data_IF_749026185251
#
_entry.id   IF_749026185251
#
_cell.length_a   1.000
_cell.length_b   1.000
_cell.length_c   1.000
_cell.angle_alpha   90.00
_cell.angle_beta   90.00
_cell.angle_gamma   90.00
#
_symmetry.space_group_name_H-M   'P 1'
#
loop_
_entity.id
_entity.type
_entity.pdbx_description
1 polymer ?
#
# COMPACT_ATOMS: atom_id res chain seq x y z
N UNK A 1 -12.23 -1.38 78.92
CA UNK A 1 -13.52 -0.94 78.23
C UNK A 1 -13.91 -0.32 76.56
N UNK A 2 -14.02 -1.53 76.44
CA UNK A 2 -14.32 -1.70 74.58
C UNK A 2 -15.33 -0.97 74.16
N UNK A 3 -14.46 -0.43 72.50
CA UNK A 3 -15.48 0.58 71.93
C UNK A 3 -14.75 0.46 70.85
N UNK A 4 -14.95 -0.79 69.71
CA UNK A 4 -16.25 -0.61 68.98
C UNK A 4 -16.01 0.43 67.86
N UNK A 5 -16.20 -0.13 66.40
CA UNK A 5 -16.82 0.04 65.21
C UNK A 5 -16.09 1.85 64.53
N UNK A 6 -15.42 1.27 63.49
CA UNK A 6 -15.27 1.24 62.19
C UNK A 6 -16.81 1.50 60.91
N UNK A 7 -16.50 2.29 60.34
CA UNK A 7 -17.37 2.27 58.97
C UNK A 7 -17.40 3.87 58.87
N UNK A 8 -16.85 4.32 58.30
CA UNK A 8 -17.39 5.40 56.97
C UNK A 8 -16.56 5.58 56.26
N UNK A 9 -16.46 5.95 54.55
CA UNK A 9 -16.08 6.50 53.00
C UNK A 9 -14.90 6.35 53.56
N UNK A 10 -13.91 5.73 52.48
CA UNK A 10 -13.33 5.90 50.86
C UNK A 10 -14.01 7.02 50.38
N UNK A 11 -12.66 8.10 50.65
CA UNK A 11 -13.12 9.31 49.53
C UNK A 11 -12.49 8.36 48.27
N UNK A 12 -13.55 7.51 47.32
CA UNK A 12 -13.51 6.84 45.87
C UNK A 12 -13.71 8.81 45.09
N UNK A 13 -12.28 9.16 44.99
CA UNK A 13 -12.50 10.40 44.15
C UNK A 13 -12.07 9.52 42.77
N UNK A 14 -13.61 9.00 42.02
CA UNK A 14 -13.33 9.07 40.42
C UNK A 14 -12.71 8.92 40.00
N UNK A 15 -11.55 8.43 39.61
CA UNK A 15 -10.90 8.59 38.50
C UNK A 15 -11.81 7.61 37.58
N UNK A 16 -12.22 8.53 36.62
CA UNK A 16 -13.15 8.65 35.65
C UNK A 16 -11.68 8.45 34.59
N UNK A 17 -11.40 6.74 34.36
CA UNK A 17 -11.11 6.29 33.46
C UNK A 17 -11.68 6.95 32.00
N UNK A 18 -11.51 7.78 31.30
CA UNK A 18 -11.95 8.24 30.31
C UNK A 18 -11.29 6.82 29.38
N UNK A 19 -12.33 5.99 28.45
CA UNK A 19 -12.01 5.18 27.55
C UNK A 19 -10.83 5.49 27.41
N UNK A 20 -9.79 5.14 26.81
CA UNK A 20 -8.68 4.90 26.22
C UNK A 20 -9.22 5.16 24.39
N UNK A 21 -9.71 5.92 24.16
CA UNK A 21 -9.90 5.84 22.53
C UNK A 21 -8.63 5.47 22.38
N UNK A 22 -8.41 4.27 21.70
CA UNK A 22 -7.45 3.59 20.71
C UNK A 22 -6.86 4.87 20.20
N UNK A 23 -5.61 4.96 20.05
CA UNK A 23 -4.99 6.28 19.49
C UNK A 23 -5.05 5.92 17.82
N UNK A 24 -6.17 6.64 16.93
CA UNK A 24 -6.20 6.15 15.93
C UNK A 24 -4.68 5.99 15.11
N UNK A 25 -4.83 4.52 14.33
CA UNK A 25 -3.39 4.56 13.82
C UNK A 25 -2.93 5.55 12.71
N UNK A 26 -1.94 5.39 12.46
CA UNK A 26 -0.81 6.67 11.83
C UNK A 26 -1.86 6.49 9.98
N UNK A 27 -1.81 4.97 10.06
CA UNK A 27 -2.30 5.17 8.50
C UNK A 27 -4.01 5.67 8.54
N UNK A 28 -4.97 5.17 9.02
CA UNK A 28 -6.32 5.54 9.38
C UNK A 28 -6.16 7.05 9.52
N UNK A 29 -5.28 8.14 10.23
CA UNK A 29 -5.57 9.74 10.06
C UNK A 29 -4.84 9.78 8.85
N UNK A 30 -3.65 9.32 8.58
CA UNK A 30 -3.49 9.55 6.69
C UNK A 30 -4.90 9.38 6.25
N UNK A 31 -5.46 7.76 6.06
CA UNK A 31 -6.53 8.02 5.03
C UNK A 31 -7.67 9.97 5.06
N UNK A 32 -7.92 9.91 6.23
CA UNK A 32 -8.84 10.80 6.77
C UNK A 32 -8.35 12.21 6.50
N UNK A 33 -6.88 12.59 6.17
CA UNK A 33 -6.24 13.43 6.00
C UNK A 33 -6.40 13.37 4.33
N UNK A 34 -6.40 12.35 3.86
CA UNK A 34 -6.25 12.76 2.32
C UNK A 34 -7.86 13.09 1.84
N UNK A 35 -9.07 11.84 2.29
CA UNK A 35 -9.93 12.54 2.24
C UNK A 35 -10.20 14.20 2.30
N UNK A 36 -9.94 14.89 3.19
CA UNK A 36 -10.33 16.14 3.91
C UNK A 36 -9.23 17.04 2.96
N UNK A 37 -8.87 16.53 1.55
CA UNK A 37 -7.67 17.26 1.13
C UNK A 37 -6.62 18.03 1.59
N UNK A 38 -6.20 17.07 2.88
CA UNK A 38 -4.86 17.94 3.49
C UNK A 38 -3.71 16.70 3.13
N UNK A 39 -3.40 16.96 2.20
CA UNK A 39 -2.20 15.86 1.66
C UNK A 39 -1.41 15.96 2.36
N UNK A 40 -0.49 17.32 3.49
CA UNK A 40 0.00 17.68 3.68
C UNK A 40 0.49 16.39 4.84
N UNK A 41 -0.90 16.87 5.85
CA UNK A 41 -0.97 15.70 6.56
C UNK A 41 -0.97 14.55 6.61
N UNK A 42 -1.58 14.00 5.67
CA UNK A 42 -1.96 12.97 4.92
C UNK A 42 -0.45 12.09 4.58
N UNK A 43 1.10 13.06 3.93
CA UNK A 43 1.99 12.63 3.74
C UNK A 43 3.05 12.23 5.06
N UNK A 44 2.67 13.50 5.67
CA UNK A 44 3.17 12.93 7.26
C UNK A 44 2.69 11.90 8.12
N UNK A 45 1.33 11.76 8.06
CA UNK A 45 0.87 10.37 8.56
C UNK A 45 0.80 9.04 7.87
N UNK A 46 1.43 8.94 6.60
CA UNK A 46 1.47 8.09 6.09
C UNK A 46 3.24 7.25 5.95
N UNK A 47 3.92 8.25 6.19
CA UNK A 47 5.22 8.05 6.56
C UNK A 47 5.60 7.51 7.94
N UNK A 48 4.48 7.86 9.05
CA UNK A 48 4.79 7.46 10.32
C UNK A 48 4.27 5.86 10.04
N UNK A 49 3.35 5.76 9.28
CA UNK A 49 2.85 4.37 9.58
C UNK A 49 3.40 3.58 8.63
N UNK A 50 4.44 3.58 7.44
CA UNK A 50 5.30 3.10 7.13
C UNK A 50 6.94 2.73 7.63
N UNK A 51 6.67 3.15 8.40
CA UNK A 51 7.94 3.50 9.21
C UNK A 51 7.72 1.95 10.31
N UNK A 52 6.56 2.30 10.64
CA UNK A 52 6.14 1.14 11.44
C UNK A 52 5.68 -0.54 10.67
N UNK A 53 5.76 -0.11 9.71
CA UNK A 53 5.46 -1.09 8.48
C UNK A 53 4.01 -1.85 7.66
N UNK A 54 3.57 -0.45 7.85
CA UNK A 54 2.59 -0.73 7.04
C UNK A 54 2.42 -0.06 5.36
N UNK A 55 2.73 -1.50 5.11
CA UNK A 55 2.50 -1.34 3.61
C UNK A 55 1.69 -1.21 2.25
N UNK A 56 0.55 -0.55 3.05
CA UNK A 56 -0.13 0.33 2.60
C UNK A 56 0.16 1.74 2.42
N UNK A 57 0.76 2.17 3.45
CA UNK A 57 1.22 3.48 3.53
C UNK A 57 2.28 3.79 2.85
N UNK A 58 3.28 2.64 2.37
CA UNK A 58 4.37 2.67 1.33
C UNK A 58 3.70 3.35 -0.03
N UNK A 59 2.40 2.43 -0.63
CA UNK A 59 1.69 2.65 -1.49
C UNK A 59 0.97 4.26 -1.79
N UNK A 60 0.55 4.19 -0.83
CA UNK A 60 -0.12 5.74 -0.17
C UNK A 60 0.57 7.00 -0.45
N UNK A 61 1.86 6.54 0.17
CA UNK A 61 2.80 7.83 -0.08
C UNK A 61 3.81 7.80 -1.42
N UNK A 62 4.11 7.01 -1.68
CA UNK A 62 4.40 6.33 -3.40
C UNK A 62 3.49 7.50 -4.48
N UNK A 63 2.27 7.34 -3.96
CA UNK A 63 0.78 8.05 -4.83
C UNK A 63 0.84 9.48 -4.52
N UNK A 64 1.42 9.86 -3.65
CA UNK A 64 1.37 11.21 -3.20
C UNK A 64 2.91 11.63 -3.97
N UNK A 65 3.73 11.20 -3.91
CA UNK A 65 4.69 11.88 -4.01
C UNK A 65 5.05 11.84 -5.85
N UNK A 66 4.34 10.32 -6.78
CA UNK A 66 4.32 10.72 -8.13
C UNK A 66 3.23 12.12 -8.57
N UNK A 67 2.09 12.47 -7.74
CA UNK A 67 1.14 13.30 -8.09
C UNK A 67 1.55 14.58 -7.98
N UNK A 68 2.75 14.61 -7.09
CA UNK A 68 3.34 16.04 -6.06
C UNK A 68 2.34 16.75 -5.01
N UNK A 69 1.42 15.56 -4.90
CA UNK A 69 0.10 15.89 -3.51
C UNK A 69 0.76 16.68 -2.23
N UNK A 70 0.79 17.60 -1.78
CA UNK A 70 1.18 17.57 -0.25
C UNK A 70 2.63 18.28 0.24
N UNK A 71 3.31 18.39 -1.68
CA UNK A 71 4.77 18.98 -1.40
C UNK A 71 4.62 18.95 -3.48
N UNK A 72 6.31 18.67 -3.26
CA UNK A 72 6.57 18.11 -4.80
C UNK A 72 6.26 16.74 -5.25
N UNK A 73 6.47 17.47 -6.65
CA UNK A 73 6.36 15.82 -7.23
C UNK A 73 8.32 15.04 -7.05
N UNK A 74 8.34 14.13 -6.93
CA UNK A 74 9.20 13.31 -6.56
C UNK A 74 8.99 11.65 -7.34
N UNK A 75 8.62 11.23 -8.57
CA UNK A 75 8.51 10.32 -9.10
C UNK A 75 9.65 9.04 -8.92
N UNK A 76 10.75 9.40 -8.93
CA UNK A 76 11.78 8.60 -8.46
C UNK A 76 11.65 7.65 -7.22
N UNK A 77 11.46 8.34 -6.18
CA UNK A 77 11.27 8.55 -4.73
C UNK A 77 9.89 7.50 -4.73
N UNK A 78 8.51 7.60 -5.52
CA UNK A 78 7.75 6.98 -5.68
C UNK A 78 7.58 5.64 -5.96
N UNK A 79 8.52 5.26 -7.03
CA UNK A 79 9.10 4.00 -7.43
C UNK A 79 9.49 3.11 -6.54
N UNK A 80 10.57 4.12 -5.63
CA UNK A 80 11.39 3.33 -4.45
C UNK A 80 10.02 2.58 -3.57
N UNK A 81 9.10 3.72 -3.19
CA UNK A 81 8.24 3.14 -2.29
C UNK A 81 7.49 2.38 -2.77
N UNK A 82 6.76 2.28 -3.80
CA UNK A 82 6.30 1.37 -4.49
C UNK A 82 6.85 -0.27 -5.15
N UNK A 83 8.45 0.08 -4.98
CA UNK A 83 8.94 -1.34 -5.06
C UNK A 83 9.03 -2.21 -4.01
N UNK A 84 9.22 -1.21 -3.02
CA UNK A 84 8.83 -1.97 -1.36
C UNK A 84 7.94 -2.16 -1.03
N UNK A 85 6.73 -1.53 -1.33
CA UNK A 85 5.04 -2.79 -1.28
C UNK A 85 5.11 -3.83 -2.22
N UNK A 86 5.36 -3.13 -3.37
CA UNK A 86 5.13 -4.48 -4.69
C UNK A 86 5.80 -5.93 -4.24
N UNK A 87 7.06 -5.94 -3.88
CA UNK A 87 7.93 -6.74 -3.00
C UNK A 87 7.53 -7.27 -2.10
N UNK A 88 6.11 -6.88 -1.23
CA UNK A 88 5.62 -7.39 -0.58
C UNK A 88 4.30 -8.01 -0.48
N UNK A 89 3.95 -7.96 -1.99
CA UNK A 89 2.83 -8.16 -2.62
C UNK A 89 1.60 -7.47 -2.56
N UNK A 90 1.92 -6.16 -2.47
CA UNK A 90 0.64 -5.03 -2.46
C UNK A 90 0.82 -4.95 -3.85
N UNK A 91 -0.68 -5.10 -4.36
CA UNK A 91 -1.12 -5.72 -5.99
C UNK A 91 -1.54 -3.74 -6.54
N UNK A 92 -1.60 -3.05 -5.70
CA UNK A 92 -1.55 -1.42 -6.07
C UNK A 92 -0.46 -1.17 -6.83
N UNK A 93 0.03 -1.51 -5.80
CA UNK A 93 1.75 -0.70 -5.32
C UNK A 93 2.32 -1.57 -7.25
N UNK A 94 2.26 -3.20 -7.41
CA UNK A 94 2.74 -3.73 -8.38
C UNK A 94 2.01 -3.01 -9.50
N UNK A 95 0.78 -3.08 -9.82
CA UNK A 95 0.20 -2.04 -10.73
C UNK A 95 0.92 -0.31 -11.02
N UNK A 96 1.10 0.04 -9.86
CA UNK A 96 1.53 1.73 -10.35
C UNK A 96 2.89 1.31 -10.74
N UNK A 97 3.99 0.42 -10.03
CA UNK A 97 5.43 0.18 -10.26
C UNK A 97 5.32 -0.17 -11.82
N UNK A 98 4.05 -0.98 -12.72
CA UNK A 98 4.38 -1.64 -13.64
C UNK A 98 3.68 -0.31 -14.98
N UNK A 99 3.01 0.58 -14.52
CA UNK A 99 2.71 1.99 -15.04
C UNK A 99 4.49 3.19 -15.28
N UNK A 100 4.82 3.27 -13.68
CA UNK A 100 6.01 3.36 -14.16
C UNK A 100 6.66 2.93 -14.84
N UNK A 101 7.37 1.94 -15.27
CA UNK A 101 7.85 1.35 -16.30
C UNK A 101 7.76 1.31 -17.78
N UNK A 102 6.15 0.92 -17.53
CA UNK A 102 5.42 1.60 -18.78
C UNK A 102 5.45 2.72 -19.55
N UNK A 103 5.68 4.34 -18.56
CA UNK A 103 5.73 5.45 -19.22
C UNK A 103 7.42 5.98 -18.63
N UNK A 104 8.57 5.45 -18.20
CA UNK A 104 9.75 5.86 -17.91
C UNK A 104 9.38 6.78 -16.75
N UNK A 105 8.43 7.08 -15.96
CA UNK A 105 7.86 8.02 -15.11
C UNK A 105 8.82 7.38 -13.70
N UNK A 106 10.13 8.41 -13.30
CA UNK A 106 10.70 7.97 -12.42
C UNK A 106 11.92 6.53 -12.06
N UNK A 107 12.06 5.78 -13.19
CA UNK A 107 12.47 4.82 -14.09
C UNK A 107 12.62 4.91 -15.24
N UNK A 108 13.64 4.53 -15.81
CA UNK A 108 13.77 3.85 -17.26
C UNK A 108 12.67 2.81 -17.79
N UNK A 109 12.11 3.48 -19.10
CA UNK A 109 10.61 2.65 -19.55
C UNK A 109 11.38 0.94 -19.88
N UNK A 110 10.50 0.73 -19.36
CA UNK A 110 10.81 -0.62 -20.03
C UNK A 110 9.52 -1.99 -19.93
N UNK A 111 9.27 -2.00 -21.15
CA UNK A 111 7.49 -2.94 -21.55
C UNK A 111 7.83 -4.13 -20.83
N UNK A 112 9.00 -4.81 -20.47
CA UNK A 112 8.98 -6.25 -20.19
C UNK A 112 9.36 -6.17 -18.65
N UNK A 113 9.15 -5.10 -17.99
CA UNK A 113 9.44 -4.56 -16.55
C UNK A 113 7.86 -4.43 -16.12
N UNK A 114 7.40 -3.60 -17.00
CA UNK A 114 5.62 -3.07 -16.96
C UNK A 114 5.04 -4.44 -17.03
N UNK A 115 5.12 -5.69 -17.82
CA UNK A 115 4.24 -7.07 -17.87
C UNK A 115 4.26 -6.96 -17.08
N UNK A 116 5.59 -7.49 -16.52
CA UNK A 116 5.84 -8.45 -15.36
C UNK A 116 5.09 -7.82 -14.14
N UNK A 117 5.06 -6.60 -13.97
CA UNK A 117 4.35 -6.11 -12.81
C UNK A 117 3.08 -6.60 -12.81
N UNK A 118 2.13 -6.15 -14.10
CA UNK A 118 0.83 -6.22 -14.58
C UNK A 118 0.77 -7.47 -14.48
N UNK A 119 1.10 -8.68 -14.61
CA UNK A 119 0.87 -9.97 -14.19
C UNK A 119 0.84 -10.25 -12.36
N UNK A 120 2.18 -9.69 -11.72
CA UNK A 120 2.02 -9.84 -10.69
C UNK A 120 0.74 -9.17 -9.36
N UNK A 121 0.33 -8.58 -10.10
CA UNK A 121 -0.36 -7.58 -9.90
C UNK A 121 -1.95 -8.49 -10.17
N UNK A 122 -2.14 -8.52 -11.22
CA UNK A 122 -3.50 -9.37 -11.35
C UNK A 122 -2.71 -10.85 -10.46
N UNK A 123 -1.97 -11.36 -10.06
CA UNK A 123 -1.82 -12.79 -9.65
C UNK A 123 -2.06 -12.81 -7.69
N UNK A 124 -1.80 -11.37 -7.29
CA UNK A 124 -1.96 -11.26 -5.94
C UNK A 124 -3.63 -10.49 -5.40
N UNK A 125 -4.34 -10.50 -6.67
CA UNK A 125 -5.51 -9.73 -6.26
C UNK A 125 -6.69 -10.56 -6.10
N UNK A 126 -6.12 -11.89 -5.98
CA UNK A 126 -6.97 -13.16 -6.59
C UNK A 126 -6.97 -13.62 -4.46
N UNK A 127 -6.51 -13.09 -3.87
CA UNK A 127 -6.05 -13.25 -2.75
C UNK A 127 -6.63 -12.44 -1.58
N UNK A 128 -6.90 -11.18 -1.54
CA UNK A 128 -7.61 -10.54 -0.85
C UNK A 128 -8.42 -10.28 0.04
N UNK A 129 -8.32 -10.19 1.11
CA UNK A 129 -9.79 -10.20 1.44
C UNK A 129 -11.17 -8.71 1.60
N UNK A 130 -10.46 -8.09 0.63
CA UNK A 130 -11.72 -7.31 0.62
C UNK A 130 -12.14 -6.75 -0.90
N UNK A 131 -13.26 -7.69 -1.43
CA UNK A 131 -13.18 -8.00 -2.64
C UNK A 131 -13.82 -6.93 -3.63
N UNK A 132 -13.76 -5.62 -2.84
CA UNK A 132 -14.48 -5.00 -3.86
C UNK A 132 -13.27 -3.76 -4.46
N UNK A 133 -12.37 -3.43 -3.45
CA UNK A 133 -10.89 -2.23 -3.85
C UNK A 133 -10.29 -3.51 -4.54
N UNK A 134 -10.25 -4.98 -4.35
CA UNK A 134 -9.38 -5.84 -5.17
C UNK A 134 -9.58 -5.79 -6.79
N UNK A 135 -11.19 -5.75 -7.31
CA UNK A 135 -11.66 -5.86 -8.06
C UNK A 135 -11.05 -4.64 -9.05
N UNK A 136 -11.27 -3.48 -8.89
CA UNK A 136 -10.88 -2.72 -9.19
C UNK A 136 -9.51 -2.44 -9.76
N UNK A 137 -8.17 -3.02 -8.99
CA UNK A 137 -6.55 -2.88 -9.40
C UNK A 137 -6.38 -4.14 -10.66
N UNK A 138 -7.20 -4.97 -10.00
CA UNK A 138 -7.39 -6.12 -11.35
C UNK A 138 -7.51 -5.76 -12.36
N UNK A 139 -8.95 -4.91 -12.20
CA UNK A 139 -9.50 -4.82 -13.66
C UNK A 139 -8.66 -3.58 -14.23
N UNK A 140 -7.99 -3.05 -13.58
CA UNK A 140 -7.26 -1.72 -13.97
C UNK A 140 -5.96 -2.38 -14.47
N UNK A 141 -5.16 -3.19 -14.19
CA UNK A 141 -3.76 -4.03 -14.65
C UNK A 141 -3.70 -5.12 -15.62
N UNK A 142 -5.61 -5.42 -15.81
CA UNK A 142 -5.64 -6.45 -16.77
C UNK A 142 -5.72 -5.25 -18.17
N UNK A 143 -6.94 -3.63 -18.07
CA UNK A 143 -6.67 -2.91 -18.68
C UNK A 143 -4.82 -2.56 -19.56
N UNK A 144 -4.51 -2.45 -18.50
CA UNK A 144 -2.68 -2.13 -18.77
C UNK A 144 -2.42 -3.32 -19.44
N UNK A 145 -2.49 -4.58 -18.82
CA UNK A 145 -1.72 -5.34 -19.69
C UNK A 145 -2.49 -5.68 -21.04
N UNK A 146 -3.50 -6.02 -21.38
CA UNK A 146 -3.90 -5.55 -22.97
C UNK A 146 -3.49 -5.04 -23.88
N UNK A 147 -3.54 -3.33 -23.26
CA UNK A 147 -3.02 -2.41 -23.95
C UNK A 147 -1.18 -2.24 -24.32
N UNK A 148 -0.45 -2.90 -23.46
CA UNK A 148 0.84 -3.42 -23.40
C UNK A 148 0.95 -4.11 -24.71
N UNK A 149 -0.18 -5.31 -24.77
CA UNK A 149 0.63 -6.71 -25.24
C UNK A 149 0.45 -6.34 -26.66
N UNK A 150 -0.54 -4.94 -27.19
CA UNK A 150 -0.37 -4.61 -28.30
C UNK A 150 0.83 -3.86 -29.09
N UNK A 151 1.77 -3.37 -28.04
CA UNK A 151 3.02 -2.60 -28.18
C UNK A 151 4.24 -3.21 -28.10
N UNK A 152 3.91 -4.47 -26.66
CA UNK A 152 5.43 -5.56 -26.79
C UNK A 152 5.31 -6.21 -27.95
N UNK A 153 6.86 -6.28 -28.53
CA UNK A 153 7.49 -6.84 -29.21
C UNK A 153 7.02 -8.07 -29.91
N UNK A 154 6.97 -9.33 -30.47
CA UNK A 154 6.45 -10.55 -30.32
C UNK A 154 7.93 -11.69 -29.80
N UNK A 155 8.81 -11.07 -30.44
CA UNK A 155 10.66 -11.47 -30.08
C UNK A 155 10.90 -11.18 -28.25
N UNK A 156 10.34 -10.32 -27.87
CA UNK A 156 10.24 -10.13 -26.53
C UNK A 156 8.79 -10.57 -25.62
N UNK A 157 8.07 -11.67 -26.15
CA UNK A 157 6.95 -11.52 -25.09
C UNK A 157 7.26 -12.65 -24.59
N UNK A 158 8.15 -13.94 -25.00
CA UNK A 158 8.69 -14.88 -24.03
C UNK A 158 9.48 -14.49 -23.03
N UNK A 159 9.81 -13.71 -23.13
CA UNK A 159 11.15 -13.04 -22.09
C UNK A 159 10.20 -12.40 -21.09
N UNK A 160 9.44 -11.69 -21.40
CA UNK A 160 8.40 -11.21 -20.53
C UNK A 160 7.67 -11.57 -19.78
N UNK A 161 6.87 -13.07 -20.02
CA UNK A 161 5.91 -14.10 -19.79
C UNK A 161 7.00 -14.76 -19.00
N UNK A 162 8.22 -15.36 -18.88
CA UNK A 162 9.37 -15.50 -18.12
C UNK A 162 9.90 -14.60 -17.05
N UNK A 163 9.59 -13.52 -16.89
CA UNK A 163 9.62 -12.74 -16.15
C UNK A 163 8.83 -12.05 -15.40
N UNK A 164 7.82 -12.54 -16.09
CA UNK A 164 6.37 -12.61 -15.16
C UNK A 164 6.30 -13.61 -14.67
N UNK A 165 6.71 -14.82 -14.64
CA UNK A 165 6.42 -16.14 -14.09
C UNK A 165 7.41 -15.95 -12.83
N UNK A 166 8.85 -15.41 -12.80
CA UNK A 166 9.46 -14.98 -12.02
C UNK A 166 9.14 -14.19 -10.98
N UNK A 167 8.27 -13.19 -11.30
CA UNK A 167 7.83 -12.07 -10.45
C UNK A 167 6.79 -12.88 -9.32
N UNK A 168 5.93 -13.67 -10.50
CA UNK A 168 4.37 -13.88 -9.68
C UNK A 168 5.39 -14.92 -8.39
N UNK A 169 6.40 -15.98 -8.86
CA UNK A 169 6.72 -17.14 -8.07
C UNK A 169 7.31 -16.42 -6.29
N UNK A 170 8.14 -15.08 -7.31
CA UNK A 170 8.70 -13.95 -5.72
C UNK A 170 7.64 -13.46 -5.43
N UNK A 171 7.24 -12.55 -5.48
CA UNK A 171 5.92 -11.81 -4.93
C UNK A 171 4.61 -11.90 -5.08
N UNK A 172 3.77 -12.57 -5.61
CA UNK A 172 2.54 -13.14 -6.00
C UNK A 172 2.06 -13.56 -4.51
N UNK A 173 3.12 -14.36 -3.97
CA UNK A 173 2.30 -15.45 -3.04
C UNK A 173 3.69 -16.04 -2.08
N UNK A 174 3.59 -14.76 -0.61
CA UNK A 174 3.88 -15.52 0.17
C UNK A 174 2.77 -17.24 0.60
N UNK A 175 1.72 -16.86 -0.54
CA UNK A 175 0.65 -17.49 0.11
C UNK A 175 1.50 -19.57 -1.33
N UNK A 176 1.92 -19.93 -0.34
CA UNK A 176 2.22 -21.67 0.01
C UNK A 176 2.51 -22.60 0.94
N UNK A 177 3.27 -21.61 1.84
CA UNK A 177 3.91 -22.41 2.81
C UNK A 177 4.22 -21.27 4.08
N UNK A 178 3.29 -21.25 5.54
CA UNK A 178 3.55 -22.17 5.75
C UNK A 178 1.60 -22.82 6.45
#
# INVERSE_FOLDING_TARGET
MFNFIAHLLICATLIGALPAVAAESAYNLGVQAYRAKDYAGAREQWALAAREGETSALNNLGYLLYQGLGGGTDQAGAVVLWRHAAMRGHAEAQWHLGAAFEQGAGVDASLLEAYAWYRCALANNDTSADADAAQEIARDAGKSLSALMGRLPTEQFSAAEQRAREYIEKYARAAAAN
#
